data_IF_264704137058
#
_entry.id   IF_264704137058
#
_cell.length_a   1.000
_cell.length_b   1.000
_cell.length_c   1.000
_cell.angle_alpha   90.00
_cell.angle_beta   90.00
_cell.angle_gamma   90.00
#
_symmetry.space_group_name_H-M   'P 1'
#
loop_
_entity.id
_entity.type
_entity.pdbx_description
1 polymer ?
#
# COMPACT_ATOMS: atom_id res chain seq x y z
N UNK A 1 28.70 -44.58 48.88
CA UNK A 1 28.78 -43.15 47.48
C UNK A 1 27.45 -42.59 47.27
N UNK A 2 27.92 -41.47 47.59
CA UNK A 2 27.22 -40.36 47.31
C UNK A 2 26.41 -39.89 46.03
N UNK A 3 25.69 -40.25 45.80
CA UNK A 3 24.90 -39.59 44.12
C UNK A 3 24.97 -37.89 44.40
N UNK A 4 25.46 -37.46 43.74
CA UNK A 4 25.20 -35.57 44.05
C UNK A 4 24.26 -35.40 43.22
N UNK A 5 22.83 -34.98 43.49
CA UNK A 5 22.08 -34.16 42.59
C UNK A 5 22.79 -33.24 41.79
N UNK A 6 23.07 -33.37 40.29
CA UNK A 6 23.46 -32.22 39.77
C UNK A 6 22.43 -30.87 39.86
N UNK A 7 23.62 -29.89 40.32
CA UNK A 7 22.97 -28.84 40.42
C UNK A 7 22.26 -28.63 39.06
N UNK A 8 20.83 -27.56 39.62
CA UNK A 8 19.91 -27.25 39.03
C UNK A 8 20.94 -26.01 37.65
N UNK A 9 21.32 -26.09 36.45
CA UNK A 9 21.45 -24.92 35.79
C UNK A 9 20.34 -23.69 36.13
N UNK A 10 20.98 -22.83 36.67
CA UNK A 10 20.62 -21.46 36.81
C UNK A 10 20.05 -21.20 35.25
N UNK A 11 18.93 -21.39 35.08
CA UNK A 11 18.29 -20.59 33.67
C UNK A 11 18.08 -19.17 33.31
N UNK A 12 18.77 -18.84 34.73
CA UNK A 12 19.29 -16.94 34.38
C UNK A 12 18.96 -16.33 33.47
N UNK A 13 19.82 -17.10 32.30
CA UNK A 13 20.55 -16.26 31.23
C UNK A 13 20.35 -16.68 30.00
N UNK A 14 19.29 -17.23 29.84
CA UNK A 14 18.52 -17.38 28.45
C UNK A 14 17.41 -16.57 28.21
N UNK A 15 17.01 -15.22 28.70
CA UNK A 15 15.88 -14.49 28.07
C UNK A 15 17.48 -13.99 26.86
N UNK A 16 17.28 -14.62 25.89
CA UNK A 16 17.52 -13.99 24.44
C UNK A 16 16.21 -12.93 24.29
N UNK A 17 16.31 -11.81 24.25
CA UNK A 17 15.51 -11.17 23.81
C UNK A 17 14.97 -11.35 22.55
N UNK A 18 13.76 -11.80 22.17
CA UNK A 18 13.28 -12.02 21.49
C UNK A 18 12.46 -10.24 21.20
N UNK A 19 13.76 -10.14 20.48
CA UNK A 19 13.45 -8.57 19.73
C UNK A 19 11.86 -9.50 18.79
N UNK A 20 10.57 -8.77 19.76
CA UNK A 20 9.30 -9.34 18.83
C UNK A 20 9.80 -8.29 17.59
N UNK A 21 9.73 -9.20 16.03
CA UNK A 21 10.34 -8.47 14.83
C UNK A 21 9.59 -7.06 14.98
N UNK A 22 10.14 -5.59 15.31
CA UNK A 22 9.98 -4.47 15.15
C UNK A 22 8.43 -4.63 13.92
N UNK A 23 7.29 -4.04 14.79
CA UNK A 23 6.18 -3.87 14.33
C UNK A 23 6.23 -2.86 12.97
N UNK A 24 6.93 -3.26 12.32
CA UNK A 24 7.32 -2.83 11.15
C UNK A 24 6.04 -2.09 10.99
N UNK A 25 5.48 -0.85 11.00
CA UNK A 25 4.63 0.34 10.81
C UNK A 25 3.60 -0.79 9.53
N UNK A 26 3.02 -1.62 9.32
CA UNK A 26 2.36 -1.94 8.64
C UNK A 26 1.34 -1.09 7.97
N UNK A 27 1.64 0.21 6.99
CA UNK A 27 1.25 1.14 6.78
C UNK A 27 -0.46 0.55 6.66
N UNK A 28 -0.80 1.99 7.28
CA UNK A 28 -2.76 1.38 7.39
C UNK A 28 -3.15 1.29 5.73
N UNK A 29 -3.63 0.52 5.92
CA UNK A 29 -4.58 -0.03 4.57
C UNK A 29 -4.71 1.54 3.78
N UNK A 30 -5.27 2.48 4.41
CA UNK A 30 -5.99 3.75 4.26
C UNK A 30 -4.76 4.69 3.88
N UNK A 31 -3.50 4.67 4.52
CA UNK A 31 -2.35 5.07 4.13
C UNK A 31 -1.64 4.63 2.36
N UNK A 32 -2.21 3.58 1.85
CA UNK A 32 -1.73 2.79 0.99
C UNK A 32 -3.06 3.37 -0.13
N UNK A 33 -3.95 3.43 0.31
CA UNK A 33 -5.40 3.57 -0.28
C UNK A 33 -5.23 5.56 -0.69
N UNK A 34 -4.49 6.54 0.42
CA UNK A 34 -4.28 7.27 -0.02
C UNK A 34 -3.10 7.98 -0.93
N UNK A 35 -2.31 7.20 -0.98
CA UNK A 35 -1.06 7.05 -1.68
C UNK A 35 -1.47 6.89 -2.80
N UNK A 36 -2.39 5.59 -3.26
CA UNK A 36 -2.42 5.50 -4.10
C UNK A 36 -3.51 6.18 -5.10
N UNK A 37 -4.41 7.18 -4.68
CA UNK A 37 -5.18 8.16 -4.75
C UNK A 37 -4.45 9.54 -5.30
N UNK A 38 -3.35 10.25 -4.22
CA UNK A 38 -2.37 10.74 -4.75
C UNK A 38 -1.55 10.65 -6.10
N UNK A 39 -1.12 9.27 -6.42
CA UNK A 39 -0.85 8.57 -7.14
C UNK A 39 -1.22 8.64 -8.47
N UNK A 40 -2.58 8.46 -8.65
CA UNK A 40 -3.35 8.21 -9.66
C UNK A 40 -3.62 9.76 -10.15
N UNK A 41 -3.94 11.10 -9.24
CA UNK A 41 -3.85 12.23 -9.53
C UNK A 41 -2.28 12.73 -10.38
N UNK A 42 -1.30 12.28 -9.66
CA UNK A 42 -0.34 12.55 -10.40
C UNK A 42 -0.03 11.90 -11.85
N UNK A 43 -0.57 11.01 -11.97
CA UNK A 43 -0.51 10.36 -13.39
C UNK A 43 -1.66 10.93 -14.56
N UNK A 44 -2.40 11.63 -13.77
CA UNK A 44 -3.68 12.33 -14.83
C UNK A 44 -3.07 13.68 -14.78
N UNK A 45 -2.38 14.41 -14.21
CA UNK A 45 -1.94 15.80 -14.43
C UNK A 45 -0.89 15.15 -15.59
N UNK A 46 -0.04 14.15 -15.02
CA UNK A 46 1.71 14.04 -16.42
C UNK A 46 0.56 13.93 -17.40
N UNK A 47 -0.44 13.14 -18.08
CA UNK A 47 -1.09 12.63 -18.62
C UNK A 47 -1.55 14.10 -19.52
N UNK A 48 -2.54 14.71 -18.57
CA UNK A 48 -2.49 15.92 -19.47
C UNK A 48 -1.71 16.93 -19.84
N UNK A 49 -0.43 17.10 -19.26
CA UNK A 49 0.62 17.90 -19.53
C UNK A 49 1.53 17.18 -20.88
N UNK A 50 1.72 16.31 -21.00
CA UNK A 50 1.75 15.40 -22.19
C UNK A 50 0.63 15.90 -23.51
N UNK A 51 -0.34 15.83 -23.35
CA UNK A 51 -1.38 16.30 -24.03
C UNK A 51 -1.17 17.62 -24.68
N UNK A 52 -0.95 18.34 -23.75
CA UNK A 52 -1.19 19.99 -24.02
C UNK A 52 0.35 19.99 -24.95
N UNK A 53 1.06 19.72 -24.00
CA UNK A 53 2.49 20.02 -25.01
C UNK A 53 2.87 19.08 -26.02
N UNK A 54 2.15 18.18 -26.69
CA UNK A 54 1.44 17.25 -28.13
C UNK A 54 0.72 18.11 -28.84
N UNK A 55 -0.06 18.89 -28.24
CA UNK A 55 -0.87 19.95 -28.99
C UNK A 55 -0.38 21.25 -29.23
N UNK A 56 0.60 21.43 -27.99
CA UNK A 56 1.99 22.71 -28.50
C UNK A 56 2.66 22.13 -29.87
N UNK A 57 2.89 21.01 -30.29
CA UNK A 57 4.27 20.91 -31.55
C UNK A 57 5.61 20.33 -30.21
N UNK A 58 5.49 20.79 -28.96
CA UNK A 58 6.79 20.75 -28.32
C UNK A 58 7.17 19.36 -28.27
N UNK A 59 6.11 18.30 -27.94
CA UNK A 59 6.77 16.62 -28.43
C UNK A 59 6.15 16.24 -29.48
N UNK A 60 6.53 15.71 -30.52
CA UNK A 60 6.26 14.84 -31.63
C UNK A 60 5.86 13.46 -31.27
N UNK A 61 6.34 12.99 -30.29
CA UNK A 61 5.87 11.70 -29.69
C UNK A 61 4.41 11.53 -29.28
N UNK A 62 3.57 11.14 -30.12
CA UNK A 62 2.09 10.69 -29.79
C UNK A 62 2.10 9.85 -29.00
N UNK A 63 3.06 8.84 -28.81
CA UNK A 63 2.89 7.22 -28.27
C UNK A 63 3.49 7.46 -26.65
N UNK A 64 4.32 8.51 -26.43
CA UNK A 64 3.98 8.54 -24.93
C UNK A 64 3.04 8.99 -24.18
N UNK A 65 2.19 10.25 -24.71
CA UNK A 65 0.69 10.71 -24.51
C UNK A 65 -0.01 10.00 -24.65
N UNK A 66 -0.31 8.80 -25.48
CA UNK A 66 -0.88 7.17 -25.23
C UNK A 66 -0.84 6.68 -24.32
N UNK A 67 0.32 6.59 -23.45
CA UNK A 67 0.63 5.56 -22.92
C UNK A 67 0.73 6.39 -21.33
N UNK A 68 1.02 7.38 -21.76
CA UNK A 68 0.37 8.25 -20.17
C UNK A 68 -1.18 8.07 -19.86
N UNK A 69 -2.21 8.80 -21.25
CA UNK A 69 -3.46 8.50 -20.95
C UNK A 69 -3.90 6.85 -20.62
N UNK A 70 -3.30 5.79 -21.21
CA UNK A 70 -3.79 4.41 -20.81
C UNK A 70 -3.14 4.34 -19.20
N UNK A 71 -2.27 4.77 -18.70
CA UNK A 71 -1.57 4.62 -17.25
C UNK A 71 -2.65 5.47 -16.40
N UNK A 72 -2.72 6.82 -16.42
CA UNK A 72 -4.17 7.31 -15.90
C UNK A 72 -5.15 6.61 -15.74
N UNK A 73 -6.33 6.40 -16.68
CA UNK A 73 -6.98 5.57 -17.18
C UNK A 73 -7.21 4.21 -16.10
N UNK A 74 -5.75 3.67 -16.25
CA UNK A 74 -6.14 1.97 -15.65
C UNK A 74 -6.00 2.10 -14.09
N UNK A 75 -4.76 2.96 -14.12
CA UNK A 75 -4.65 3.68 -12.53
C UNK A 75 -6.21 4.30 -11.73
N UNK A 76 -7.12 5.06 -12.62
CA UNK A 76 -8.22 5.65 -12.04
C UNK A 76 -9.38 4.55 -11.52
N UNK A 77 -9.31 3.81 -12.32
CA UNK A 77 -10.36 2.42 -12.30
C UNK A 77 -9.84 1.33 -11.31
N UNK A 78 -8.78 1.21 -11.44
CA UNK A 78 -8.24 0.33 -9.88
C UNK A 78 -8.68 1.03 -8.69
N UNK A 79 -8.54 2.72 -8.64
CA UNK A 79 -8.61 3.58 -7.26
C UNK A 79 -10.33 3.43 -7.04
N UNK A 80 -11.02 3.68 -8.26
CA UNK A 80 -12.50 3.45 -8.34
C UNK A 80 -13.03 2.01 -7.68
N UNK A 81 -12.13 1.07 -8.58
CA UNK A 81 -13.24 -0.49 -8.00
C UNK A 81 -12.55 -0.52 -6.84
N UNK A 82 -11.40 0.17 -5.70
CA UNK A 82 -11.26 -0.10 -4.71
C UNK A 82 -12.07 1.10 -3.48
N UNK A 83 -12.46 2.17 -3.97
CA UNK A 83 -13.24 2.95 -3.28
C UNK A 83 -14.54 2.16 -3.24
N UNK A 84 -15.21 1.82 -4.37
CA UNK A 84 -16.41 1.17 -4.53
C UNK A 84 -16.19 -0.56 -3.15
N UNK A 85 -15.08 -0.83 -3.00
CA UNK A 85 -15.15 -2.15 -2.18
C UNK A 85 -15.32 -1.50 -0.61
N UNK A 86 -14.32 -0.27 -0.63
CA UNK A 86 -14.20 -0.21 0.52
C UNK A 86 -15.79 0.21 1.00
N UNK A 87 -16.70 1.19 0.37
CA UNK A 87 -17.86 1.64 0.89
C UNK A 87 -19.05 0.05 0.91
N UNK A 88 -18.92 -0.85 -0.20
CA UNK A 88 -19.47 -1.97 0.09
C UNK A 88 -18.98 -2.86 1.66
N UNK A 89 -17.77 -3.00 1.93
CA UNK A 89 -17.24 -3.27 3.02
C UNK A 89 -18.15 -2.82 4.40
N UNK A 90 -18.06 -1.00 4.33
CA UNK A 90 -18.53 -0.52 5.47
C UNK A 90 -20.17 -0.61 5.14
N UNK A 91 -20.92 -0.83 4.34
CA UNK A 91 -22.07 -1.21 4.21
C UNK A 91 -22.37 -2.41 5.01
N UNK A 92 -21.82 -3.29 4.32
CA UNK A 92 -21.96 -4.94 5.06
C UNK A 92 -21.81 -4.90 6.32
N UNK A 93 -20.75 -4.28 7.18
CA UNK A 93 -20.53 -4.03 8.62
C UNK A 93 -21.79 -3.85 9.46
N UNK A 94 -22.47 -2.42 8.83
CA UNK A 94 -23.54 -2.18 9.03
C UNK A 94 -24.95 -3.07 9.19
N UNK A 95 -25.05 -4.01 7.98
CA UNK A 95 -25.53 -4.94 8.16
C UNK A 95 -25.71 -6.03 9.15
N UNK A 96 -24.37 -6.25 9.60
CA UNK A 96 -24.31 -7.44 10.79
C UNK A 96 -25.07 -6.70 12.28
N UNK A 97 -24.90 -5.76 12.25
CA UNK A 97 -25.10 -5.04 13.81
C UNK A 97 -26.74 -4.33 14.01
N UNK A 98 -27.50 -5.26 12.66
CA UNK A 98 -29.10 -5.05 12.48
C UNK A 98 -29.62 -5.96 12.71
#
# INVERSE_FOLDING_TARGET
MMINPVNNLSLDNYIVEKKSPDRKESLSFIEIFKESINKTNELIKESDKLTEAFALGKIDDIAQVTIAQEKAGLALNLTLAIHNKLIEAYQEIMRIQL
#
